data_IF_914744230633
#
_entry.id   IF_914744230633
#
_cell.length_a   1.000
_cell.length_b   1.000
_cell.length_c   1.000
_cell.angle_alpha   90.00
_cell.angle_beta   90.00
_cell.angle_gamma   90.00
#
_symmetry.space_group_name_H-M   'P 1'
#
loop_
_entity.id
_entity.type
_entity.pdbx_description
1 polymer ?
#
# COMPACT_ATOMS: atom_id res chain seq x y z
N UNK A 1 -22.70 -9.76 -15.12
CA UNK A 1 -22.27 -9.10 -14.53
C UNK A 1 -21.59 -7.85 -15.23
N UNK A 2 -21.61 -6.71 -14.55
CA UNK A 2 -21.08 -5.92 -15.41
C UNK A 2 -20.05 -4.83 -14.24
N UNK A 3 -19.25 -3.48 -14.86
CA UNK A 3 -18.29 -3.05 -14.22
C UNK A 3 -19.00 -2.40 -12.93
N UNK A 4 -19.71 -1.91 -13.32
CA UNK A 4 -20.77 -1.14 -12.08
C UNK A 4 -21.20 -1.89 -10.97
N UNK A 5 -21.84 -2.77 -11.14
CA UNK A 5 -22.38 -4.03 -10.07
C UNK A 5 -21.19 -4.67 -9.56
N UNK A 6 -19.98 -4.94 -9.54
CA UNK A 6 -18.79 -5.14 -9.34
C UNK A 6 -18.24 -4.17 -8.44
N UNK A 7 -18.01 -2.61 -8.96
CA UNK A 7 -17.57 -1.79 -7.99
C UNK A 7 -18.62 -1.46 -6.64
N UNK A 8 -19.87 -1.72 -7.01
CA UNK A 8 -20.89 -1.79 -5.73
C UNK A 8 -20.91 -2.69 -4.39
N UNK A 9 -20.49 -3.70 -5.30
CA UNK A 9 -19.99 -5.03 -4.13
C UNK A 9 -19.16 -4.52 -3.29
N UNK A 10 -17.95 -3.95 -4.04
CA UNK A 10 -16.69 -3.40 -3.36
C UNK A 10 -16.84 -2.86 -2.35
N UNK A 11 -17.54 -1.22 -2.76
CA UNK A 11 -17.98 -0.41 -1.85
C UNK A 11 -19.19 -0.79 -1.12
N UNK A 12 -19.94 -1.48 -0.93
CA UNK A 12 -20.71 -2.11 -0.19
C UNK A 12 -19.78 -3.04 1.04
N UNK A 13 -19.34 -3.82 0.55
CA UNK A 13 -18.10 -4.26 1.62
C UNK A 13 -16.62 -3.37 2.18
N UNK A 14 -17.11 -2.31 2.22
CA UNK A 14 -16.32 -1.14 2.81
C UNK A 14 -15.42 -0.73 2.05
N UNK A 15 -14.75 -1.03 0.92
CA UNK A 15 -13.79 -0.33 -0.10
C UNK A 15 -14.14 1.24 0.07
N UNK A 16 -13.19 2.41 0.28
CA UNK A 16 -12.94 3.81 0.13
C UNK A 16 -13.77 4.28 -1.22
N UNK A 17 -12.82 3.38 -2.29
CA UNK A 17 -12.97 3.17 -3.70
C UNK A 17 -12.19 2.35 -4.53
N UNK A 18 -13.56 1.90 -5.73
CA UNK A 18 -13.18 0.71 -6.13
C UNK A 18 -12.97 1.34 -7.68
N UNK A 19 -12.01 0.57 -8.51
CA UNK A 19 -11.94 0.78 -10.05
C UNK A 19 -11.67 -0.65 -10.70
N UNK A 20 -12.47 -0.62 -11.81
CA UNK A 20 -11.43 -1.52 -13.11
C UNK A 20 -10.54 -1.10 -13.44
N UNK A 21 -9.23 -2.28 -13.47
CA UNK A 21 -8.24 -1.47 -14.60
C UNK A 21 -8.06 -3.14 -15.43
N UNK A 22 -7.77 -3.04 -17.02
CA UNK A 22 -7.34 -4.04 -18.04
C UNK A 22 -6.63 -5.38 -17.43
N UNK A 23 -6.70 -6.32 -17.85
CA UNK A 23 -5.86 -7.59 -17.47
C UNK A 23 -4.59 -7.43 -18.34
N UNK A 24 -4.39 -6.79 -18.80
CA UNK A 24 -3.16 -6.80 -19.65
C UNK A 24 -1.76 -6.82 -19.34
N UNK A 25 -0.44 -6.22 -20.35
CA UNK A 25 0.43 -6.14 -19.93
C UNK A 25 0.97 -4.59 -19.25
N UNK A 26 1.97 -4.33 -17.95
CA UNK A 26 2.02 -3.36 -17.52
C UNK A 26 3.26 -2.73 -17.83
N UNK A 27 2.56 -1.23 -18.86
CA UNK A 27 3.88 -0.36 -18.95
C UNK A 27 4.54 -0.22 -18.32
N UNK A 28 4.53 0.05 -16.74
CA UNK A 28 5.51 0.39 -15.92
C UNK A 28 6.27 -0.87 -15.53
N UNK A 29 5.94 -1.73 -15.99
CA UNK A 29 7.10 -2.92 -15.61
C UNK A 29 8.73 -2.53 -15.77
N UNK A 30 8.82 -1.87 -16.96
CA UNK A 30 10.40 -1.08 -16.91
C UNK A 30 10.46 -0.55 -15.81
N UNK A 31 10.07 0.21 -15.25
CA UNK A 31 10.47 0.80 -13.87
C UNK A 31 10.77 -0.35 -12.82
N UNK A 32 9.71 -1.26 -12.36
CA UNK A 32 10.08 -2.15 -11.30
C UNK A 32 11.17 -2.72 -11.91
N UNK A 33 11.07 -3.27 -12.98
CA UNK A 33 12.82 -4.34 -13.65
C UNK A 33 14.42 -3.49 -12.91
N UNK A 34 13.99 -2.65 -13.61
CA UNK A 34 15.09 -1.26 -12.90
C UNK A 34 15.32 -1.16 -11.78
N UNK A 35 14.38 -0.67 -10.89
CA UNK A 35 14.49 -1.01 -9.46
C UNK A 35 14.70 -2.12 -8.74
N UNK A 36 14.51 -3.18 -8.91
CA UNK A 36 14.87 -4.54 -8.79
C UNK A 36 16.48 -4.79 -9.03
N UNK A 37 16.94 -4.23 -9.35
CA UNK A 37 18.15 -4.43 -10.10
C UNK A 37 19.35 -3.38 -8.83
N UNK A 38 18.65 -2.73 -7.59
CA UNK A 38 19.43 -2.35 -6.86
C UNK A 38 18.79 -2.25 -5.53
N UNK A 39 17.90 -3.26 -5.24
CA UNK A 39 17.16 -3.74 -4.00
C UNK A 39 18.56 -4.41 -3.19
N UNK A 40 18.42 -3.72 -1.98
CA UNK A 40 19.13 -4.15 -0.49
C UNK A 40 18.74 -6.14 -0.29
N UNK A 41 19.06 -6.73 0.16
CA UNK A 41 19.15 -8.18 0.26
C UNK A 41 17.48 -8.49 0.98
N UNK A 42 17.13 -8.21 1.92
CA UNK A 42 15.85 -7.90 2.69
C UNK A 42 14.78 -7.88 1.78
N UNK A 43 14.53 -7.55 0.46
CA UNK A 43 13.97 -7.61 -0.37
C UNK A 43 14.15 -8.36 -1.90
N UNK A 44 15.08 -9.53 -1.43
CA UNK A 44 15.31 -10.85 -2.27
C UNK A 44 14.38 -10.88 -2.95
N UNK A 45 13.42 -11.41 -2.43
CA UNK A 45 12.10 -11.66 -3.34
C UNK A 45 11.23 -11.12 -4.34
N UNK A 46 11.67 -9.85 -4.52
CA UNK A 46 11.34 -9.26 -5.57
C UNK A 46 12.15 -9.76 -6.73
N UNK A 47 13.17 -10.20 -6.79
CA UNK A 47 14.04 -11.02 -7.94
C UNK A 47 13.41 -12.20 -8.50
N UNK A 48 12.31 -12.86 -7.43
CA UNK A 48 11.88 -14.16 -7.41
C UNK A 48 10.92 -14.05 -9.31
N UNK A 49 10.97 -14.42 -10.34
CA UNK A 49 10.08 -14.57 -11.38
C UNK A 49 9.69 -13.05 -11.65
N UNK A 50 10.30 -11.93 -12.13
CA UNK A 50 9.78 -11.04 -12.20
C UNK A 50 8.93 -10.93 -13.12
N UNK A 51 9.00 -11.81 -14.25
CA UNK A 51 8.05 -11.63 -15.72
C UNK A 51 6.62 -11.68 -15.03
N UNK A 52 6.62 -12.58 -13.91
CA UNK A 52 5.25 -12.72 -13.29
C UNK A 52 4.43 -11.40 -13.07
N UNK A 53 4.95 -10.11 -12.68
CA UNK A 53 4.25 -8.77 -11.87
C UNK A 53 4.40 -8.21 -13.52
N UNK A 54 4.73 -8.64 -14.83
CA UNK A 54 4.45 -7.74 -15.89
C UNK A 54 2.93 -7.79 -16.28
N UNK A 55 1.80 -8.67 -15.91
CA UNK A 55 0.86 -8.96 -16.37
C UNK A 55 -0.14 -9.43 -15.79
N UNK A 56 -0.96 -9.12 -14.85
CA UNK A 56 -1.99 -10.13 -14.09
C UNK A 56 -2.31 -11.54 -14.65
N UNK A 57 -2.60 -11.50 -16.37
CA UNK A 57 -2.35 -12.79 -16.56
C UNK A 57 -0.94 -13.93 -16.29
N UNK A 58 -0.37 -13.42 -16.47
CA UNK A 58 0.69 -14.23 -15.77
C UNK A 58 0.76 -14.79 -14.88
N UNK A 59 -0.32 -14.61 -13.84
CA UNK A 59 -0.38 -14.88 -12.20
C UNK A 59 -1.30 -15.84 -12.08
N UNK A 60 -2.56 -15.13 -13.04
CA UNK A 60 -4.28 -15.51 -13.00
C UNK A 60 -4.17 -15.75 -14.35
N UNK A 61 -3.73 -16.61 -15.41
CA UNK A 61 -3.93 -17.14 -16.72
C UNK A 61 -5.75 -16.67 -17.31
N UNK A 62 -6.73 -16.88 -16.46
CA UNK A 62 -8.22 -16.67 -16.41
C UNK A 62 -8.34 -15.37 -16.66
N UNK A 63 -7.47 -14.08 -16.13
CA UNK A 63 -7.87 -13.41 -15.94
C UNK A 63 -8.12 -11.89 -17.43
N UNK A 64 -9.24 -11.40 -16.86
CA UNK A 64 -9.63 -10.72 -18.14
C UNK A 64 -9.84 -9.24 -17.69
N UNK A 65 -10.32 -8.84 -16.73
CA UNK A 65 -10.31 -7.26 -16.00
C UNK A 65 -9.96 -8.01 -14.23
N UNK A 66 -9.73 -7.13 -13.77
CA UNK A 66 -9.09 -6.15 -12.80
C UNK A 66 -9.94 -5.73 -11.78
N UNK A 67 -10.44 -6.24 -10.76
CA UNK A 67 -11.29 -5.01 -9.98
C UNK A 67 -9.88 -4.56 -9.13
N UNK A 68 -9.72 -3.38 -8.40
CA UNK A 68 -8.89 -2.79 -7.43
C UNK A 68 -9.60 -2.17 -6.60
N UNK A 69 -9.23 -2.15 -5.07
CA UNK A 69 -10.34 -1.74 -4.42
C UNK A 69 -9.19 -1.04 -3.16
N UNK A 70 -9.09 0.56 -2.43
CA UNK A 70 -8.31 1.39 -1.87
C UNK A 70 -9.45 1.09 -0.79
N UNK A 71 -8.18 1.02 0.59
CA UNK A 71 -9.20 1.09 1.91
C UNK A 71 -8.55 2.10 2.66
N UNK A 72 -9.07 3.05 3.45
CA UNK A 72 -8.12 4.22 3.56
C UNK A 72 -8.48 3.80 5.01
N UNK A 73 -6.99 4.40 6.07
CA UNK A 73 -6.85 3.61 7.32
C UNK A 73 -6.13 4.72 8.18
N UNK A 74 -6.68 6.16 7.81
CA UNK A 74 -5.85 7.58 8.39
C UNK A 74 -6.34 8.35 7.56
N UNK A 75 -7.01 9.46 8.45
CA UNK A 75 -7.56 10.58 8.28
C UNK A 75 -6.62 12.14 8.68
N UNK A 76 -6.36 13.09 7.69
CA UNK A 76 -5.71 14.28 8.62
C UNK A 76 -6.28 14.53 9.76
N UNK A 77 -7.06 14.27 10.52
CA UNK A 77 -7.99 15.02 11.89
C UNK A 77 -7.53 14.03 12.95
N UNK A 78 -6.87 12.81 12.48
CA UNK A 78 -6.67 11.86 13.32
C UNK A 78 -5.45 12.35 13.96
N UNK A 79 -4.82 12.20 15.11
CA UNK A 79 -3.99 12.82 16.46
C UNK A 79 -3.06 11.37 16.36
N UNK A 80 -1.65 11.58 15.60
CA UNK A 80 -0.97 10.43 15.59
C UNK A 80 -0.34 10.00 17.05
N UNK A 81 -0.02 10.93 17.60
CA UNK A 81 0.61 10.90 19.10
C UNK A 81 -0.46 10.22 19.89
N UNK A 82 -1.41 10.83 20.35
CA UNK A 82 -3.12 10.27 20.23
C UNK A 82 -2.84 9.04 20.48
N UNK A 83 -2.86 8.51 19.02
CA UNK A 83 -3.44 7.38 19.42
C UNK A 83 -2.32 6.26 19.56
N UNK A 84 -0.94 6.69 19.18
CA UNK A 84 -0.54 5.40 19.68
C UNK A 84 0.16 5.53 20.76
N UNK A 85 -0.39 6.76 21.92
CA UNK A 85 -0.25 6.18 23.31
C UNK A 85 -1.15 4.86 23.56
N UNK A 86 -2.08 4.79 22.60
CA UNK A 86 -3.42 3.73 22.99
C UNK A 86 -2.49 2.39 22.95
N UNK A 87 -1.69 2.57 22.16
CA UNK A 87 -0.88 1.16 21.46
C UNK A 87 0.14 0.80 22.92
N UNK A 88 0.41 1.04 23.88
CA UNK A 88 1.13 0.75 24.83
C UNK A 88 2.39 0.39 24.42
N UNK A 89 3.45 -0.36 25.32
CA UNK A 89 4.47 -0.71 24.63
C UNK A 89 4.48 -1.28 23.06
N UNK A 90 5.48 -0.56 23.00
CA UNK A 90 5.47 -0.71 20.92
C UNK A 90 5.74 -2.29 20.30
N UNK A 91 7.03 -2.58 21.08
CA UNK A 91 7.43 -3.88 20.67
C UNK A 91 5.97 -4.98 20.96
N UNK A 92 5.00 -5.16 22.15
CA UNK A 92 4.32 -6.32 22.39
C UNK A 92 3.12 -5.67 21.79
N UNK A 93 2.82 -4.58 21.42
CA UNK A 93 1.66 -4.10 20.34
C UNK A 93 2.06 -4.69 18.73
N UNK A 94 2.99 -4.68 18.45
CA UNK A 94 3.52 -5.50 17.20
C UNK A 94 3.10 -6.72 17.09
N UNK A 95 3.98 -7.32 18.13
CA UNK A 95 3.65 -8.75 18.37
C UNK A 95 1.96 -9.08 18.12
N UNK A 96 1.18 -8.72 18.55
CA UNK A 96 -0.11 -8.60 19.06
C UNK A 96 -0.90 -8.54 17.50
N UNK A 97 -0.46 -7.48 16.94
CA UNK A 97 -1.25 -6.93 16.05
C UNK A 97 -0.49 -8.09 14.35
N UNK A 98 0.20 -9.29 14.65
CA UNK A 98 0.64 -10.06 13.89
C UNK A 98 2.03 -9.41 13.24
N UNK A 99 2.73 -8.29 13.53
CA UNK A 99 4.06 -7.84 12.84
C UNK A 99 4.90 -8.21 13.70
N UNK A 100 6.41 -8.58 13.32
CA UNK A 100 7.19 -8.62 13.37
C UNK A 100 8.26 -7.71 13.63
N UNK A 101 8.40 -7.25 15.15
CA UNK A 101 9.14 -6.01 15.30
C UNK A 101 10.83 -6.48 14.44
N UNK A 102 11.86 -5.88 13.74
CA UNK A 102 12.77 -5.83 13.15
C UNK A 102 14.03 -4.85 14.01
N UNK A 103 13.83 -3.86 14.70
CA UNK A 103 14.41 -2.95 15.26
C UNK A 103 14.24 -2.66 16.74
N UNK A 104 14.18 -4.00 17.78
CA UNK A 104 13.67 -3.64 18.72
C UNK A 104 14.25 -2.72 19.89
N UNK A 105 15.60 -2.62 19.70
CA UNK A 105 16.32 -1.29 20.54
C UNK A 105 15.84 0.02 20.38
N UNK A 106 15.53 0.55 19.00
CA UNK A 106 15.00 1.72 18.20
C UNK A 106 13.25 1.73 18.75
N UNK A 107 12.15 0.40 18.88
CA UNK A 107 11.38 0.52 19.69
C UNK A 107 10.93 0.72 21.23
N UNK A 108 12.17 0.58 22.00
CA UNK A 108 12.10 0.73 23.33
C UNK A 108 12.89 1.91 23.73
N UNK A 109 13.23 3.28 22.44
CA UNK A 109 14.30 4.39 22.65
C UNK A 109 12.66 5.16 23.04
N UNK A 110 13.16 6.40 24.00
CA UNK A 110 12.41 7.75 24.14
C UNK A 110 12.20 7.86 22.79
N UNK A 111 10.58 8.22 22.28
CA UNK A 111 10.49 8.90 21.38
C UNK A 111 9.90 8.17 20.54
N UNK A 112 9.83 6.62 20.17
CA UNK A 112 9.87 6.06 18.95
C UNK A 112 8.52 6.27 18.91
N UNK A 113 8.45 5.78 17.36
CA UNK A 113 7.14 5.82 16.35
C UNK A 113 7.13 4.64 15.61
N UNK A 114 5.93 4.34 15.57
CA UNK A 114 5.49 3.09 14.20
C UNK A 114 5.07 4.63 13.37
N UNK A 115 4.47 3.95 12.22
CA UNK A 115 3.50 4.40 10.83
C UNK A 115 2.46 4.36 11.22
N UNK A 116 1.26 4.91 10.61
CA UNK A 116 0.25 5.08 10.74
C UNK A 116 -1.01 3.42 10.18
N UNK A 117 -0.34 3.43 9.53
CA UNK A 117 -0.35 1.79 8.97
C UNK A 117 -0.16 0.46 9.84
N UNK A 118 0.37 0.59 10.61
CA UNK A 118 1.32 -0.01 12.03
C UNK A 118 -0.01 -0.08 12.89
N UNK A 119 -0.88 1.32 13.22
CA UNK A 119 -1.75 1.08 14.30
C UNK A 119 -3.03 0.21 13.85
N UNK A 120 -3.14 -0.52 13.04
CA UNK A 120 -4.52 -0.86 12.73
C UNK A 120 -4.26 -2.14 12.73
N UNK A 121 -5.10 -3.00 12.30
CA UNK A 121 -5.02 -4.33 12.76
C UNK A 121 -4.06 -4.80 11.21
N UNK A 122 -3.33 -5.85 10.79
CA UNK A 122 -2.62 -6.11 9.62
C UNK A 122 -3.31 -6.41 8.73
N UNK A 123 -3.25 -5.28 7.91
CA UNK A 123 -3.83 -5.20 6.66
C UNK A 123 -3.62 -6.06 5.34
N UNK A 124 -2.79 -7.34 5.33
CA UNK A 124 -2.79 -8.42 4.51
C UNK A 124 -3.63 -9.33 4.98
N UNK A 125 -4.17 -9.14 6.02
CA UNK A 125 -5.11 -10.02 6.95
C UNK A 125 -6.89 -9.54 6.49
N UNK A 126 -6.74 -8.33 7.13
CA UNK A 126 -8.42 -7.38 7.06
C UNK A 126 -8.16 -7.41 5.66
N UNK A 127 -7.82 -6.80 4.84
CA UNK A 127 -7.70 -6.70 3.42
C UNK A 127 -8.13 -7.90 2.61
N UNK A 128 -7.68 -9.05 2.80
CA UNK A 128 -7.79 -10.77 2.12
C UNK A 128 -9.19 -10.78 2.55
N UNK A 129 -9.66 -11.05 3.59
CA UNK A 129 -10.80 -11.25 4.69
C UNK A 129 -11.86 -10.31 3.71
N UNK A 130 -11.86 -9.11 3.32
CA UNK A 130 -12.63 -8.75 2.36
C UNK A 130 -12.34 -8.68 0.98
N UNK A 131 -11.61 -8.69 0.70
CA UNK A 131 -11.70 -9.24 -0.74
C UNK A 131 -12.26 -10.89 -1.18
N UNK A 132 -11.96 -11.74 -0.30
CA UNK A 132 -12.95 -13.10 -0.29
C UNK A 132 -13.75 -13.13 -0.24
N UNK A 133 -14.15 -12.05 0.71
CA UNK A 133 -15.89 -12.08 1.07
C UNK A 133 -16.59 -11.38 0.02
N UNK A 134 -15.81 -10.01 -1.13
CA UNK A 134 -16.14 -9.56 -2.31
C UNK A 134 -16.27 -10.55 -3.38
N UNK A 135 -15.55 -11.52 -3.51
CA UNK A 135 -15.50 -12.42 -4.07
C UNK A 135 -16.50 -13.46 -4.03
N UNK A 136 -16.79 -13.61 -2.90
CA UNK A 136 -17.73 -14.80 -2.66
C UNK A 136 -19.48 -13.89 -3.21
N UNK A 137 -19.13 -12.68 -2.98
CA UNK A 137 -20.53 -12.16 -3.15
C UNK A 137 -21.10 -11.85 -4.93
N UNK A 138 -19.63 -11.42 -5.41
CA UNK A 138 -19.67 -11.46 -7.03
C UNK A 138 -20.12 -12.89 -7.63
N UNK A 139 -19.67 -14.16 -7.09
CA UNK A 139 -20.15 -15.39 -7.13
C UNK A 139 -21.28 -15.90 -7.12
N UNK A 140 -22.51 -15.60 -5.70
CA UNK A 140 -23.76 -15.66 -5.90
C UNK A 140 -24.34 -14.69 -7.22
N UNK A 141 -23.74 -13.79 -7.91
CA UNK A 141 -24.32 -13.93 -8.84
C UNK A 141 -23.79 -13.90 -10.40
N UNK A 142 -22.33 -14.36 -10.08
CA UNK A 142 -21.88 -15.18 -11.99
C UNK A 142 -21.28 -16.78 -10.93
N UNK A 143 -21.68 -17.40 -10.94
CA UNK A 143 -21.30 -18.80 -10.43
C UNK A 143 -20.11 -19.46 -10.52
N UNK A 144 -19.93 -19.52 -11.97
CA UNK A 144 -18.53 -19.85 -13.06
C UNK A 144 -17.79 -19.15 -12.85
N UNK A 145 -17.54 -17.44 -12.27
CA UNK A 145 -16.82 -16.61 -12.19
C UNK A 145 -15.36 -17.17 -12.09
N UNK A 146 -14.08 -17.22 -12.41
CA UNK A 146 -12.80 -17.28 -11.79
C UNK A 146 -11.94 -16.54 -11.29
N UNK A 147 -11.84 -16.43 -10.08
CA UNK A 147 -11.03 -15.11 -9.37
C UNK A 147 -9.88 -15.47 -8.59
N UNK A 148 -9.16 -14.41 -8.45
CA UNK A 148 -8.29 -14.66 -7.76
C UNK A 148 -7.75 -13.30 -6.70
N UNK A 149 -7.61 -13.04 -5.62
CA UNK A 149 -7.26 -12.30 -4.73
C UNK A 149 -6.03 -11.71 -4.36
N UNK A 150 -5.88 -10.50 -4.52
CA UNK A 150 -4.41 -10.27 -4.45
C UNK A 150 -4.25 -8.91 -3.29
N UNK A 151 -3.10 -9.06 -2.68
CA UNK A 151 -2.48 -7.70 -1.62
C UNK A 151 -1.51 -7.88 -1.35
N UNK A 152 -0.49 -7.34 -1.49
CA UNK A 152 1.05 -6.86 -1.01
C UNK A 152 1.95 -7.74 -1.45
N UNK A 153 1.62 -9.03 -1.09
CA UNK A 153 2.62 -10.44 -0.63
C UNK A 153 2.53 -11.10 -2.05
N UNK A 154 1.52 -10.83 -3.12
CA UNK A 154 1.43 -11.26 -4.25
C UNK A 154 1.90 -10.48 -5.52
N UNK A 155 2.36 -11.56 -6.45
CA UNK A 155 3.41 -10.93 -7.11
C UNK A 155 2.31 -9.96 -8.47
N UNK A 156 1.84 -9.16 -7.90
CA UNK A 156 1.07 -8.28 -8.81
C UNK A 156 1.71 -6.53 -8.60
N UNK A 157 1.25 -5.76 -9.26
CA UNK A 157 1.54 -4.46 -9.35
C UNK A 157 0.19 -3.77 -8.75
N UNK A 158 0.17 -3.44 -7.61
CA UNK A 158 -1.10 -3.04 -6.93
C UNK A 158 -1.02 -1.49 -7.77
N UNK A 159 -0.31 -0.89 -7.07
CA UNK A 159 -0.14 0.57 -7.41
C UNK A 159 -0.39 1.26 -9.05
N UNK A 160 0.40 0.67 -9.81
CA UNK A 160 0.06 0.62 -11.24
C UNK A 160 -1.74 0.24 -11.75
N UNK A 161 -1.94 -1.06 -11.04
CA UNK A 161 -3.32 -1.16 -11.28
C UNK A 161 -4.73 -0.34 -10.92
N UNK A 162 -4.15 0.49 -9.72
CA UNK A 162 -4.57 1.45 -8.91
C UNK A 162 -5.06 2.51 -10.05
N UNK A 163 -3.54 3.06 -10.65
CA UNK A 163 -3.89 4.49 -11.75
C UNK A 163 -4.72 3.86 -12.98
N UNK A 164 -4.34 2.67 -13.64
CA UNK A 164 -5.47 2.40 -14.65
C UNK A 164 -6.61 2.53 -14.36
N UNK A 165 -7.16 2.08 -13.32
CA UNK A 165 -8.52 1.87 -12.17
C UNK A 165 -9.38 3.53 -12.26
N UNK A 166 -8.05 4.36 -12.03
CA UNK A 166 -8.52 5.53 -12.21
C UNK A 166 -8.53 6.00 -10.18
N UNK A 167 -8.16 5.40 -9.85
CA UNK A 167 -7.99 5.52 -8.18
C UNK A 167 -7.17 6.60 -7.47
N UNK A 168 -6.20 6.67 -8.75
CA UNK A 168 -4.88 7.68 -8.31
C UNK A 168 -3.63 7.84 -8.95
N UNK A 169 -2.90 8.78 -8.98
CA UNK A 169 -1.40 8.72 -9.50
C UNK A 169 -0.24 8.73 -8.74
N UNK A 170 0.71 7.72 -9.46
CA UNK A 170 2.27 7.80 -9.08
C UNK A 170 2.76 8.90 -8.58
N UNK A 171 3.22 9.64 -6.81
CA UNK A 171 3.21 10.20 -6.47
C UNK A 171 5.19 10.82 -6.72
N UNK A 172 5.76 11.58 -6.37
CA UNK A 172 7.07 11.63 -6.42
C UNK A 172 7.83 10.75 -5.32
N UNK A 173 7.15 10.35 -4.01
CA UNK A 173 7.06 9.94 -3.29
C UNK A 173 7.02 7.97 -3.46
N UNK A 174 6.70 7.67 -4.86
CA UNK A 174 6.66 6.53 -5.18
C UNK A 174 5.36 6.11 -4.59
N UNK A 175 4.41 6.43 -3.91
CA UNK A 175 3.11 6.10 -3.56
C UNK A 175 2.10 6.20 -4.44
N UNK A 176 1.24 5.74 -4.29
CA UNK A 176 -0.62 6.14 -5.40
C UNK A 176 -0.56 7.23 -4.51
N UNK A 177 -1.49 8.15 -4.90
CA UNK A 177 -1.87 9.36 -4.58
C UNK A 177 -3.25 9.32 -5.10
N UNK A 178 -4.40 9.78 -4.29
CA UNK A 178 -5.45 9.90 -4.75
C UNK A 178 -5.99 11.41 -4.27
N UNK A 179 -6.82 12.16 -4.99
CA UNK A 179 -7.00 13.86 -4.92
C UNK A 179 -8.28 13.53 -3.71
N UNK A 180 -8.65 12.36 -3.28
CA UNK A 180 -10.16 12.41 -2.53
C UNK A 180 -9.44 11.47 -1.48
N UNK A 181 -8.58 10.75 -1.56
CA UNK A 181 -8.28 9.62 -0.36
C UNK A 181 -6.71 10.17 0.25
N UNK A 182 -6.28 10.91 -0.26
CA UNK A 182 -4.70 11.14 -0.19
C UNK A 182 -4.05 9.91 -0.59
N UNK A 183 -2.88 9.62 0.16
CA UNK A 183 -2.24 8.24 0.06
C UNK A 183 -2.40 7.21 1.49
N UNK A 184 -2.77 7.56 2.72
CA UNK A 184 -3.28 6.77 3.67
C UNK A 184 -4.30 5.40 2.97
N UNK A 185 -3.97 4.93 2.02
CA UNK A 185 -4.60 3.74 1.54
C UNK A 185 -3.92 2.58 1.79
N UNK A 186 -4.70 0.99 1.94
CA UNK A 186 -4.23 0.21 1.38
C UNK A 186 -5.15 -0.07 0.08
N UNK A 187 -4.07 -0.52 -0.79
CA UNK A 187 -4.27 -1.74 -2.21
C UNK A 187 -4.73 -2.97 -1.94
N UNK A 188 -5.84 -3.73 -3.00
CA UNK A 188 -6.13 -4.98 -2.84
C UNK A 188 -6.76 -4.94 -4.00
N UNK A 189 -7.12 -6.12 -4.70
CA UNK A 189 -7.91 -6.35 -5.85
C UNK A 189 -8.41 -8.21 -6.02
N UNK A 190 -9.14 -8.28 -6.89
CA UNK A 190 -9.71 -9.44 -7.39
C UNK A 190 -9.57 -9.26 -8.77
N UNK A 191 -8.53 -10.75 -9.36
CA UNK A 191 -8.10 -10.83 -10.32
C UNK A 191 -9.56 -11.67 -11.17
N UNK A 192 -10.33 -10.92 -12.42
CA UNK A 192 -11.62 -11.73 -12.31
C UNK A 192 -11.83 -11.96 -13.81
N UNK A 193 -12.14 -13.33 -14.43
CA UNK A 193 -12.43 -14.22 -15.75
C UNK A 193 -13.27 -13.33 -16.13
N UNK A 194 -14.10 -12.55 -15.75
CA UNK A 194 -15.06 -11.54 -16.32
C UNK A 194 -14.42 -10.46 -17.40
N UNK A 195 -15.23 -10.12 -18.87
CA UNK A 195 -14.73 -8.82 -19.53
C UNK A 195 -15.50 -8.04 -19.06
N UNK A 196 -15.05 -7.11 -18.36
CA UNK A 196 -15.38 -5.75 -18.01
C UNK A 196 -14.90 -4.59 -18.33
N UNK A 197 -15.54 -3.77 -18.76
CA UNK A 197 -15.14 -2.82 -18.93
C UNK A 197 -14.14 -1.52 -18.15
N UNK A 198 -12.84 -1.37 -18.42
CA UNK A 198 -11.92 -0.49 -17.70
C UNK A 198 -12.48 0.41 -17.72
N UNK A 199 -12.38 1.33 -16.63
CA UNK A 199 -12.05 2.65 -16.08
C UNK A 199 -10.83 3.26 -16.51
N UNK A 200 -11.28 4.47 -16.44
CA UNK A 200 -10.30 6.17 -17.36
C UNK A 200 -9.13 6.01 -16.26
N UNK A 201 -7.58 5.58 -16.59
CA UNK A 201 -6.36 5.85 -16.27
C UNK A 201 -6.53 7.52 -15.41
N UNK A 202 -6.08 7.32 -14.51
CA UNK A 202 -5.47 9.05 -13.64
C UNK A 202 -4.23 9.42 -14.19
N UNK A 203 -4.79 10.57 -14.81
CA UNK A 203 -3.38 11.17 -15.30
C UNK A 203 -2.93 12.44 -14.93
N UNK A 204 -3.14 12.44 -13.42
CA UNK A 204 -2.87 13.31 -12.28
C UNK A 204 -1.10 13.63 -12.57
N UNK A 205 -0.71 14.00 -11.59
CA UNK A 205 0.79 14.87 -11.22
C UNK A 205 1.12 15.93 -10.33
N UNK A 206 2.54 15.24 -9.74
CA UNK A 206 3.33 16.22 -8.46
C UNK A 206 3.15 17.65 -9.15
N UNK A 207 3.23 17.92 -10.46
CA UNK A 207 3.86 18.86 -11.08
C UNK A 207 5.07 19.81 -10.48
N UNK A 208 5.47 20.48 -10.16
CA UNK A 208 6.84 21.36 -9.52
C UNK A 208 6.72 21.01 -8.31
N UNK A 209 5.86 20.61 -7.70
CA UNK A 209 5.89 20.13 -5.97
C UNK A 209 6.75 18.61 -5.49
N UNK A 210 7.65 19.06 -4.41
CA UNK A 210 8.82 18.23 -4.15
C UNK A 210 9.19 18.23 -2.60
N UNK A 211 8.10 18.30 -1.83
CA UNK A 211 7.81 18.06 -0.31
C UNK A 211 8.18 17.24 0.12
N UNK A 212 8.01 15.90 -0.46
CA UNK A 212 7.94 14.63 -0.13
C UNK A 212 9.53 14.27 0.20
N UNK A 213 10.34 14.96 -1.52
CA UNK A 213 11.45 14.54 -1.96
C UNK A 213 12.61 15.69 -0.55
N UNK A 214 12.14 16.43 -0.32
CA UNK A 214 12.72 17.41 0.67
C UNK A 214 12.86 17.20 1.78
N UNK A 215 11.59 16.19 2.59
CA UNK A 215 11.48 16.00 3.79
C UNK A 215 12.33 14.85 4.14
N UNK A 216 12.21 13.63 2.75
CA UNK A 216 12.92 12.82 2.97
C UNK A 216 14.67 13.41 3.44
N UNK A 217 15.01 12.63 4.91
CA UNK A 217 15.99 12.17 5.75
C UNK A 217 17.47 11.66 5.55
N UNK A 218 16.89 10.81 4.56
CA UNK A 218 17.96 10.33 3.95
C UNK A 218 18.33 10.05 2.86
N UNK A 219 17.46 11.19 1.91
CA UNK A 219 17.42 11.57 0.50
C UNK A 219 17.02 10.08 -0.56
N UNK A 220 16.27 9.41 -0.07
CA UNK A 220 16.28 7.75 -0.49
C UNK A 220 15.02 8.33 -1.71
N UNK A 221 14.16 8.76 -1.85
CA UNK A 221 13.48 9.73 -2.72
C UNK A 221 14.42 10.34 -4.07
N UNK A 222 14.05 10.69 -4.75
CA UNK A 222 14.77 11.25 -5.95
C UNK A 222 14.49 11.12 -7.68
N UNK A 223 13.77 12.16 -8.36
CA UNK A 223 12.92 12.44 -9.76
C UNK A 223 11.84 10.97 -9.37
N UNK A 224 11.06 11.18 -8.39
CA UNK A 224 9.79 9.90 -8.06
C UNK A 224 10.40 8.05 -8.24
N UNK A 225 11.67 8.28 -7.96
CA UNK A 225 12.51 7.04 -7.55
C UNK A 225 12.73 6.77 -6.40
N UNK A 226 12.65 5.34 -5.80
CA UNK A 226 13.14 5.05 -4.00
C UNK A 226 14.02 4.42 -3.87
N UNK A 227 15.27 4.43 -3.54
CA UNK A 227 16.19 3.83 -3.06
C UNK A 227 15.85 3.34 -1.87
N UNK A 228 15.63 1.85 -1.80
CA UNK A 228 15.22 1.30 -0.66
C UNK A 228 16.58 0.76 0.39
N UNK A 229 17.34 1.16 0.02
CA UNK A 229 18.75 0.50 0.90
C UNK A 229 19.33 2.00 1.38
N UNK A 230 18.37 3.17 1.35
CA UNK A 230 18.38 4.39 1.71
C UNK A 230 16.96 4.66 2.91
N UNK A 231 15.85 4.21 2.68
CA UNK A 231 14.57 4.18 2.75
C UNK A 231 15.02 3.61 4.33
N UNK A 232 13.98 4.91 5.22
CA UNK A 232 14.21 4.42 6.75
C UNK A 232 12.74 3.18 6.73
N UNK A 233 11.47 3.33 6.18
CA UNK A 233 10.59 2.73 6.00
C UNK A 233 11.33 1.30 5.64
N UNK A 234 12.37 0.65 4.82
CA UNK A 234 12.68 -0.43 4.84
C UNK A 234 13.69 -1.00 5.72
N UNK A 235 14.79 -0.42 6.46
CA UNK A 235 15.24 -0.20 7.62
C UNK A 235 14.76 -0.78 8.80
N UNK A 236 13.62 -0.31 8.76
CA UNK A 236 12.44 -0.45 10.19
C UNK A 236 11.82 -1.53 9.70
N UNK A 237 11.40 -2.68 8.87
CA UNK A 237 10.48 -3.32 8.53
C UNK A 237 10.58 -4.45 8.10
N UNK A 238 11.78 -4.56 7.08
CA UNK A 238 12.57 -5.63 6.17
C UNK A 238 14.09 -5.47 6.20
N UNK A 239 14.74 -4.99 6.95
CA UNK A 239 16.28 -5.29 7.19
C UNK A 239 16.69 -6.55 7.86
N UNK A 240 17.23 -7.18 7.30
CA UNK A 240 17.77 -8.65 8.23
C UNK A 240 19.16 -7.59 9.67
N UNK A 241 19.60 -6.80 8.68
CA UNK A 241 20.85 -6.36 10.01
C UNK A 241 20.36 -5.04 10.51
N UNK A 242 21.24 -4.45 11.36
CA UNK A 242 20.64 -3.14 12.28
C UNK A 242 20.93 -2.52 11.38
N UNK A 243 19.92 -1.12 11.79
CA UNK A 243 19.95 -0.09 10.82
C UNK A 243 21.65 0.72 11.22
N UNK A 244 21.59 1.43 9.82
CA UNK A 244 23.58 2.25 10.28
C UNK A 244 23.06 2.92 10.87
N UNK A 245 23.88 3.54 11.86
CA UNK A 245 24.01 4.53 12.90
C UNK A 245 24.18 6.36 12.49
N UNK A 246 24.19 6.25 11.20
CA UNK A 246 23.81 7.67 10.51
C UNK A 246 21.90 7.40 9.89
N UNK A 247 21.89 6.61 9.40
CA UNK A 247 20.40 6.70 9.45
C UNK A 247 19.54 6.51 10.80
N UNK A 248 19.99 5.75 11.66
CA UNK A 248 19.15 5.55 13.31
C UNK A 248 19.21 7.37 13.37
N UNK A 249 20.53 8.32 13.33
CA UNK A 249 20.21 9.95 13.55
C UNK A 249 19.37 10.47 13.30
N UNK A 250 18.87 10.02 11.69
CA UNK A 250 18.16 10.91 10.87
C UNK A 250 16.69 10.66 11.30
N UNK A 251 16.55 9.20 11.60
CA UNK A 251 15.02 8.35 11.61
C UNK A 251 14.33 9.19 12.70
N UNK A 252 14.37 10.50 13.47
CA UNK A 252 13.30 11.28 14.58
C UNK A 252 12.14 10.05 14.94
N UNK A 253 13.00 9.48 15.38
CA UNK A 253 12.17 7.83 16.12
C UNK A 253 11.46 7.28 15.48
N UNK A 254 10.83 7.02 13.93
CA UNK A 254 11.18 6.22 13.44
C UNK A 254 11.25 4.58 13.70
N UNK A 255 10.41 3.55 14.02
CA UNK A 255 11.27 2.53 14.75
C UNK A 255 10.29 1.55 14.08
N UNK A 256 9.39 1.79 13.70
CA UNK A 256 8.47 0.52 12.45
C UNK A 256 8.13 1.15 11.17
N UNK A 257 8.84 1.05 10.24
CA UNK A 257 8.15 1.74 9.17
C UNK A 257 8.06 3.35 9.17
N UNK A 258 8.10 4.45 8.19
CA UNK A 258 8.25 5.60 8.05
C UNK A 258 7.47 6.79 7.36
N UNK A 259 6.49 7.56 7.59
CA UNK A 259 5.63 8.23 7.19
C UNK A 259 6.25 9.79 6.99
N UNK A 260 7.56 9.95 6.93
CA UNK A 260 7.66 11.69 6.46
C UNK A 260 7.27 12.00 5.62
N UNK A 261 7.28 10.95 4.26
CA UNK A 261 7.14 11.02 2.69
C UNK A 261 5.82 11.69 2.52
N UNK A 262 4.64 10.97 3.11
CA UNK A 262 3.05 11.30 3.35
C UNK A 262 2.90 12.47 4.40
N UNK A 263 3.06 12.62 5.05
CA UNK A 263 3.02 14.00 6.31
C UNK A 263 3.31 14.99 5.76
N UNK A 264 4.77 15.01 4.81
CA UNK A 264 5.00 16.13 3.90
C UNK A 264 4.08 16.66 2.46
N UNK A 265 3.31 15.43 2.48
CA UNK A 265 2.64 15.33 1.15
C UNK A 265 1.20 16.28 1.01
N UNK A 266 0.80 17.00 0.37
CA UNK A 266 -0.21 18.18 0.87
C UNK A 266 -1.51 17.42 -0.13
N UNK A 267 -1.77 16.22 -0.55
CA UNK A 267 -2.96 15.64 -0.96
C UNK A 267 -2.80 14.44 0.43
N UNK A 268 -2.39 14.84 1.22
CA UNK A 268 -2.46 14.15 2.86
C UNK A 268 -3.79 14.84 4.14
N UNK A 269 -4.38 16.41 2.88
CA UNK A 269 -5.15 16.49 3.70
C UNK A 269 -6.54 16.57 3.70
N UNK A 270 -7.11 15.71 2.74
CA UNK A 270 -8.88 15.21 2.29
C UNK A 270 -9.28 14.83 3.69
N UNK A 271 -10.32 15.49 4.38
CA UNK A 271 -11.10 14.71 5.20
C UNK A 271 -12.07 13.31 4.68
N UNK A 272 -12.31 12.91 5.81
CA UNK A 272 -13.64 11.59 5.75
C UNK A 272 -13.35 10.61 7.11
N UNK A 273 -13.81 9.42 6.59
CA UNK A 273 -14.34 8.20 7.17
C UNK A 273 -13.10 7.03 6.70
N UNK A 274 -12.59 6.36 7.75
CA UNK A 274 -11.84 5.13 7.73
C UNK A 274 -12.52 4.26 6.95
N UNK A 275 -12.05 3.65 6.29
CA UNK A 275 -12.80 2.07 5.74
C UNK A 275 -12.47 1.20 6.84
N UNK A 276 -14.29 0.79 7.02
CA UNK A 276 -14.43 -0.25 8.37
C UNK A 276 -13.46 -1.11 8.63
N UNK A 277 -12.47 -0.86 9.74
CA UNK A 277 -11.86 -2.27 10.28
C UNK A 277 -10.56 -2.09 9.95
N UNK A 278 -10.23 -0.83 9.45
CA UNK A 278 -8.96 -0.76 9.78
C UNK A 278 -8.31 1.29 10.67
N UNK A 279 -9.72 1.16 11.78
CA UNK A 279 -9.38 1.54 12.60
C UNK A 279 -8.48 1.28 13.59
N UNK A 280 -7.05 2.86 14.43
CA UNK A 280 -6.54 1.99 15.18
C UNK A 280 -6.57 1.22 16.69
N UNK A 281 -5.89 0.34 16.41
CA UNK A 281 -6.17 -0.76 18.06
C UNK A 281 -5.67 0.26 19.08
N UNK A 282 -6.58 -0.34 20.32
CA UNK A 282 -5.76 -0.27 21.83
C UNK A 282 -5.36 -1.15 22.22
N UNK A 283 -4.82 -0.94 22.98
CA UNK A 283 -4.03 -2.24 24.19
C UNK A 283 -5.25 -2.73 24.73
#
# INVERSE_FOLDING_TARGET
>A
MDAARVKAIALAAGASAAGIAPAGNLDEFRRYSEAVTIIPSGLGYLKRDPLIRKSVKKWHPAARSVLVCAFRYWTPEMDHAAEQAKAGPLTAFLWNSGRKPTQPALLSAPGAKISRYALCRDYHLAVKEKLSAMLEEIKKESPAVDGKTFCDTSPVMEKELARLAGLGFRGKNTLLLSRTLGSYIFLGGISLGLDLAPDAPCEDSCGRCEQCVKACPTRALTNGRLDAGRCLAYWTTQAKDKMPEEAVARAGGWAYGCDICQEACPNNKAPGQLSPGFEPLSK
#
